data_IF_474578388366
#
_entry.id   IF_474578388366
#
_cell.length_a   1.000
_cell.length_b   1.000
_cell.length_c   1.000
_cell.angle_alpha   90.00
_cell.angle_beta   90.00
_cell.angle_gamma   90.00
#
_symmetry.space_group_name_H-M   'P 1'
#
loop_
_entity.id
_entity.type
_entity.pdbx_description
1 polymer ?
#
# COMPACT_ATOMS: atom_id res chain seq x y z
N UNK A 1 -8.02 1.22 -13.85
CA UNK A 1 -6.92 1.42 -13.01
C UNK A 1 -6.47 1.91 -14.59
N UNK A 2 -4.75 2.07 -14.97
CA UNK A 2 -3.81 2.53 -16.04
C UNK A 2 -3.05 1.17 -16.28
N UNK A 3 -3.12 -0.14 -15.40
CA UNK A 3 -2.73 -0.80 -15.38
C UNK A 3 -2.18 -1.83 -16.41
N UNK A 4 -3.09 -1.89 -17.70
CA UNK A 4 -2.52 -2.10 -18.84
C UNK A 4 -1.52 -1.17 -19.37
N UNK A 5 -0.99 -0.52 -19.06
CA UNK A 5 0.68 0.91 -19.35
C UNK A 5 1.31 -0.76 -18.88
N UNK A 6 1.42 -1.34 -18.03
CA UNK A 6 2.51 -1.72 -17.34
C UNK A 6 2.74 -3.21 -18.19
N UNK A 7 4.25 -3.63 -18.13
CA UNK A 7 4.54 -5.13 -18.39
C UNK A 7 4.22 -5.81 -16.82
N UNK A 8 3.70 -6.72 -17.06
CA UNK A 8 3.57 -8.27 -15.89
C UNK A 8 4.70 -8.01 -14.82
N UNK A 9 5.57 -7.85 -15.18
CA UNK A 9 6.55 -7.66 -14.20
C UNK A 9 6.33 -6.19 -13.32
N UNK A 10 6.00 -5.35 -14.11
CA UNK A 10 5.78 -3.82 -13.07
C UNK A 10 4.59 -4.15 -12.69
N UNK A 11 3.43 -4.87 -13.34
CA UNK A 11 2.04 -4.70 -12.80
C UNK A 11 1.86 -5.50 -11.13
N UNK A 12 3.30 -7.03 -10.95
CA UNK A 12 3.07 -7.67 -9.51
C UNK A 12 3.80 -6.18 -8.75
N UNK A 13 4.83 -4.95 -9.05
CA UNK A 13 5.67 -4.58 -8.15
C UNK A 13 4.47 -3.55 -8.20
N UNK A 14 3.43 -3.08 -8.93
CA UNK A 14 2.20 -2.42 -8.27
C UNK A 14 1.60 -2.77 -7.40
N UNK A 15 1.12 -4.16 -7.61
CA UNK A 15 0.38 -4.31 -6.29
C UNK A 15 1.32 -5.11 -5.04
N UNK A 16 2.60 -5.08 -5.13
CA UNK A 16 3.37 -4.98 -3.47
C UNK A 16 3.03 -3.51 -3.11
N UNK A 17 3.62 -2.54 -4.08
CA UNK A 17 3.45 -1.70 -3.73
C UNK A 17 2.03 -1.00 -3.07
N UNK A 18 0.86 -1.27 -3.95
CA UNK A 18 -0.06 -0.82 -2.98
C UNK A 18 -0.36 -1.75 -1.66
N UNK A 19 -0.14 -2.69 -1.87
CA UNK A 19 -0.50 -3.83 -0.50
C UNK A 19 0.13 -3.24 1.04
N UNK A 20 1.06 -2.31 0.35
CA UNK A 20 2.42 -1.53 1.53
C UNK A 20 1.65 -0.40 2.15
N UNK A 21 1.12 0.24 0.76
CA UNK A 21 0.44 1.70 1.01
C UNK A 21 -1.00 1.41 2.01
N UNK A 22 -1.68 0.17 1.69
CA UNK A 22 -3.04 0.25 1.94
C UNK A 22 -2.96 -0.10 3.71
N UNK A 23 -1.68 -1.10 4.17
CA UNK A 23 -1.46 -1.46 5.35
C UNK A 23 -0.92 -0.40 6.30
N UNK A 24 -0.11 0.88 5.62
CA UNK A 24 1.29 0.86 6.04
C UNK A 24 0.28 2.54 7.66
N UNK A 25 -0.46 2.69 7.46
CA UNK A 25 -1.26 3.97 7.96
C UNK A 25 -2.55 2.68 8.97
N UNK A 26 -2.76 1.36 8.90
CA UNK A 26 -3.88 0.87 9.34
C UNK A 26 -3.55 0.77 11.02
N UNK A 27 -4.90 0.59 12.20
CA UNK A 27 -4.27 0.55 13.45
C UNK A 27 -3.69 -1.07 13.52
N UNK A 28 -3.03 -1.11 14.76
CA UNK A 28 -2.19 -2.43 15.11
C UNK A 28 -2.76 -2.91 16.42
N UNK A 29 -2.71 -4.13 15.89
CA UNK A 29 -3.43 -5.40 16.79
C UNK A 29 -2.15 -6.08 17.85
N UNK A 30 -2.40 -5.82 19.32
CA UNK A 30 -1.98 -7.07 19.49
C UNK A 30 -3.05 -8.11 20.28
N UNK A 31 -2.55 -9.59 19.50
CA UNK A 31 -3.42 -9.98 20.10
C UNK A 31 -5.22 -9.98 19.51
N UNK A 32 -5.29 -9.15 18.80
CA UNK A 32 -6.30 -8.83 18.10
C UNK A 32 -7.21 -7.71 19.08
N UNK A 33 -6.07 -7.02 20.23
CA UNK A 33 -6.11 -5.45 20.76
C UNK A 33 -5.59 -4.67 20.45
N UNK A 34 -6.32 -3.23 20.68
CA UNK A 34 -5.65 -2.19 20.98
C UNK A 34 -4.77 -1.92 22.34
N UNK A 35 -3.09 -1.12 21.95
CA UNK A 35 -2.71 -1.01 23.29
C UNK A 35 -3.47 -0.23 24.57
N UNK A 36 -4.49 0.52 24.37
CA UNK A 36 -5.16 0.60 25.44
C UNK A 36 -6.14 -0.49 25.85
N UNK A 37 -6.21 -1.79 25.18
CA UNK A 37 -6.98 -2.49 25.91
C UNK A 37 -6.22 -3.73 26.12
N UNK A 38 -4.76 -3.69 26.57
CA UNK A 38 -4.02 -4.64 27.07
C UNK A 38 -4.29 -5.05 28.59
N UNK A 39 -4.52 -6.42 28.59
CA UNK A 39 -4.59 -6.79 29.76
C UNK A 39 -3.03 -7.49 30.08
N UNK A 40 -2.90 -8.19 31.66
CA UNK A 40 -1.89 -9.25 31.68
C UNK A 40 -1.75 -10.47 31.07
N UNK A 41 -2.70 -10.67 30.34
CA UNK A 41 -3.03 -12.11 29.05
C UNK A 41 -2.44 -11.90 27.96
N UNK A 42 -2.57 -10.73 27.55
CA UNK A 42 -2.29 -10.07 26.17
C UNK A 42 -1.27 -10.51 25.62
N UNK A 43 -0.99 -11.24 24.40
CA UNK A 43 0.73 -11.86 23.66
C UNK A 43 0.66 -10.50 22.91
N UNK A 44 1.72 -9.96 23.53
CA UNK A 44 2.29 -8.64 23.06
C UNK A 44 3.37 -9.17 21.70
N UNK A 45 3.63 -10.70 20.96
CA UNK A 45 4.43 -11.11 20.70
C UNK A 45 3.30 -11.25 18.77
N UNK A 46 2.14 -11.38 19.28
CA UNK A 46 1.25 -11.73 18.42
C UNK A 46 0.42 -10.20 17.19
N UNK A 47 1.41 -9.86 17.12
CA UNK A 47 1.16 -8.34 16.00
C UNK A 47 0.67 -8.56 14.87
N UNK A 48 -0.97 -8.00 14.48
CA UNK A 48 -1.57 -7.58 13.32
C UNK A 48 -1.85 -6.41 13.09
N UNK A 49 -1.92 -6.23 11.67
CA UNK A 49 -2.58 -4.88 11.01
C UNK A 49 -4.11 -5.14 10.63
N UNK A 50 -5.05 -4.19 11.14
CA UNK A 50 -6.66 -4.06 10.75
C UNK A 50 -6.43 -3.78 9.06
N UNK A 51 -6.78 -4.54 8.61
CA UNK A 51 -6.87 -4.17 7.38
C UNK A 51 -8.55 -3.52 7.10
N UNK A 52 -8.18 -2.70 6.54
CA UNK A 52 -9.51 -2.11 5.72
C UNK A 52 -10.15 -2.81 5.12
N UNK A 53 -11.51 -2.51 5.10
CA UNK A 53 -13.01 -3.36 3.99
C UNK A 53 -12.65 -2.93 3.12
N UNK A 54 -12.08 -1.09 2.37
CA UNK A 54 -11.99 -0.92 1.21
C UNK A 54 -10.76 -0.78 0.36
N UNK A 55 -9.42 -1.00 1.00
CA UNK A 55 -8.52 -1.49 0.20
C UNK A 55 -7.93 -3.12 0.37
N UNK A 56 -8.71 -3.28 1.01
CA UNK A 56 -9.26 -5.12 0.76
C UNK A 56 -9.83 -5.77 -0.13
N UNK A 57 -11.04 -4.71 -0.71
CA UNK A 57 -11.68 -4.68 -2.16
C UNK A 57 -10.95 -4.30 -3.43
N UNK A 58 -10.14 -3.06 -3.31
CA UNK A 58 -9.12 -2.55 -3.86
C UNK A 58 -8.37 -3.61 -4.44
N UNK A 59 -7.50 -3.65 -3.46
CA UNK A 59 -5.95 -5.43 -3.73
C UNK A 59 -6.95 -6.29 -3.90
N UNK A 60 -8.24 -6.92 -3.76
CA UNK A 60 -8.33 -7.98 -4.31
C UNK A 60 -8.46 -7.64 -6.12
N UNK A 61 -9.44 -6.59 -5.97
CA UNK A 61 -9.30 -6.27 -7.63
C UNK A 61 -8.47 -6.24 -8.34
N UNK A 62 -7.17 -5.26 -7.65
CA UNK A 62 -5.57 -5.59 -8.49
C UNK A 62 -5.49 -6.84 -8.85
N UNK A 63 -5.55 -7.64 -7.73
CA UNK A 63 -4.69 -9.04 -8.20
C UNK A 63 -5.71 -9.52 -8.74
N UNK A 64 -6.88 -9.60 -9.31
CA UNK A 64 -7.45 -10.31 -9.83
C UNK A 64 -7.23 -9.73 -11.55
N UNK A 65 -7.28 -8.30 -11.51
CA UNK A 65 -6.77 -7.54 -13.04
C UNK A 65 -5.00 -8.47 -13.13
N UNK A 66 -4.18 -8.59 -12.67
CA UNK A 66 -2.75 -8.99 -12.86
C UNK A 66 -2.42 -10.01 -13.40
N UNK A 67 -3.72 -10.76 -12.28
CA UNK A 67 -3.70 -12.83 -12.71
C UNK A 67 -4.83 -12.98 -13.85
N UNK A 68 -4.34 -13.55 -14.90
CA UNK A 68 -5.48 -14.56 -15.97
C UNK A 68 -5.98 -15.41 -15.19
N UNK A 69 -7.22 -15.57 -15.77
CA UNK A 69 -8.19 -17.18 -15.20
C UNK A 69 -7.36 -18.06 -15.03
N UNK A 70 -6.66 -18.21 -16.16
CA UNK A 70 -5.74 -19.86 -16.53
C UNK A 70 -4.73 -20.39 -14.98
N UNK A 71 -4.75 -19.71 -14.39
CA UNK A 71 -3.04 -19.99 -12.99
C UNK A 71 -3.74 -20.73 -11.79
N UNK A 72 -4.59 -21.86 -12.11
CA UNK A 72 -4.97 -22.41 -11.02
C UNK A 72 -3.91 -23.35 -10.45
N UNK A 73 -2.80 -22.97 -10.55
CA UNK A 73 -1.22 -23.07 -9.61
C UNK A 73 -1.29 -22.71 -8.43
N UNK A 74 -2.42 -23.25 -7.33
CA UNK A 74 -1.88 -22.55 -5.82
C UNK A 74 -0.47 -23.52 -5.64
N UNK A 75 0.38 -22.31 -6.07
CA UNK A 75 1.91 -22.57 -4.82
C UNK A 75 1.53 -22.35 -3.71
N UNK A 76 2.43 -23.79 -3.29
CA UNK A 76 2.42 -23.96 -1.80
C UNK A 76 2.59 -23.05 -1.05
N UNK A 77 2.23 -22.38 0.45
CA UNK A 77 2.17 -21.45 1.03
C UNK A 77 3.72 -21.23 1.34
N UNK A 78 4.62 -22.12 1.76
CA UNK A 78 6.11 -22.13 1.48
C UNK A 78 6.88 -21.35 0.44
N UNK A 79 6.43 -21.40 -0.93
CA UNK A 79 6.90 -21.25 -2.16
C UNK A 79 6.07 -19.44 -2.61
N UNK A 80 4.98 -18.48 -1.90
CA UNK A 80 4.73 -17.38 -1.82
C UNK A 80 5.89 -16.35 -1.47
N UNK A 81 6.21 -15.82 -2.32
CA UNK A 81 7.16 -14.72 -1.63
C UNK A 81 6.39 -14.10 -0.89
N UNK A 82 7.11 -13.82 0.40
CA UNK A 82 7.15 -13.36 2.03
C UNK A 82 5.88 -11.87 2.16
N UNK A 83 5.06 -12.27 2.48
CA UNK A 83 3.81 -11.45 2.35
C UNK A 83 3.89 -10.09 2.69
N UNK A 84 3.85 -8.95 2.35
CA UNK A 84 4.21 -7.32 2.94
C UNK A 84 3.90 -7.00 3.96
N UNK A 85 2.54 -7.35 4.02
CA UNK A 85 1.81 -7.50 5.46
C UNK A 85 3.39 -7.90 6.43
N UNK A 86 3.24 -8.91 5.81
CA UNK A 86 4.64 -10.01 7.34
C UNK A 86 5.73 -9.35 6.98
N UNK A 87 6.09 -8.66 6.21
CA UNK A 87 7.50 -7.97 6.11
C UNK A 87 7.43 -6.39 7.15
N UNK A 88 6.38 -5.82 6.79
CA UNK A 88 5.53 -4.72 7.43
C UNK A 88 5.36 -5.29 9.15
N UNK A 89 4.89 -5.95 9.63
CA UNK A 89 5.09 -6.85 10.80
C UNK A 89 6.40 -6.68 11.42
N UNK A 90 7.18 -7.43 10.95
CA UNK A 90 8.08 -7.28 11.18
C UNK A 90 9.07 -6.23 11.08
N UNK A 91 8.91 -5.24 10.43
CA UNK A 91 9.75 -4.26 10.34
C UNK A 91 9.57 -3.35 11.82
N UNK A 92 8.12 -3.55 11.99
CA UNK A 92 7.54 -2.50 13.30
C UNK A 92 7.64 -3.24 14.46
N UNK A 93 7.81 -4.88 14.88
CA UNK A 93 8.00 -5.43 16.29
C UNK A 93 9.56 -5.31 16.57
N UNK A 94 10.27 -4.36 15.85
CA UNK A 94 11.84 -3.72 16.26
C UNK A 94 11.89 -2.36 17.31
N UNK A 95 10.58 -1.57 16.87
CA UNK A 95 9.93 -0.38 18.05
C UNK A 95 9.75 -1.23 19.14
N UNK A 96 9.77 -0.29 20.48
CA UNK A 96 8.94 -0.41 21.47
C UNK A 96 7.40 0.14 21.19
N UNK A 97 6.36 -0.61 21.99
CA UNK A 97 4.92 -0.77 21.40
C UNK A 97 4.44 0.82 21.42
N UNK A 98 4.98 1.40 22.22
CA UNK A 98 4.20 3.04 22.43
C UNK A 98 4.70 3.96 21.10
N UNK A 99 6.19 3.55 20.54
CA UNK A 99 6.44 4.32 19.48
C UNK A 99 5.98 3.06 18.47
N UNK A 100 5.65 2.53 18.13
CA UNK A 100 5.22 1.51 16.64
C UNK A 100 3.79 2.14 16.40
N UNK A 101 3.04 2.89 17.07
CA UNK A 101 1.85 3.74 17.10
C UNK A 101 1.92 4.85 15.99
N UNK A 102 3.24 5.64 16.23
CA UNK A 102 3.53 6.78 16.18
C UNK A 102 3.93 7.25 14.62
N UNK A 103 3.17 7.89 14.08
CA UNK A 103 3.45 8.24 12.29
C UNK A 103 4.89 8.45 11.90
N UNK A 104 5.84 8.28 12.91
CA UNK A 104 6.87 8.93 11.99
C UNK A 104 7.83 7.41 12.23
N UNK A 105 7.49 6.33 13.20
CA UNK A 105 7.55 5.00 13.42
C UNK A 105 7.59 4.41 12.12
N UNK A 106 5.98 4.22 12.31
CA UNK A 106 4.83 4.25 10.92
C UNK A 106 6.15 4.01 9.69
N UNK A 107 6.05 5.30 9.33
CA UNK A 107 6.94 6.26 7.94
C UNK A 107 7.94 5.28 7.98
N UNK A 108 8.83 5.27 8.98
CA UNK A 108 10.31 4.20 9.16
C UNK A 108 10.12 2.91 9.00
N UNK A 109 9.26 2.21 9.54
CA UNK A 109 8.67 1.06 9.61
C UNK A 109 8.94 0.53 7.73
N UNK A 110 7.31 1.23 7.35
CA UNK A 110 7.23 1.20 6.03
C UNK A 110 8.15 1.52 4.72
N UNK A 111 8.79 2.25 4.57
CA UNK A 111 9.73 3.06 4.18
C UNK A 111 10.86 1.98 4.14
N UNK A 112 11.77 1.46 5.03
CA UNK A 112 12.22 0.15 5.16
C UNK A 112 11.57 -1.13 4.24
N UNK A 113 10.06 -1.45 4.28
CA UNK A 113 9.74 -2.50 3.42
C UNK A 113 9.61 -1.74 2.29
N UNK A 114 9.77 -0.69 2.16
CA UNK A 114 9.36 0.05 0.32
C UNK A 114 10.42 -0.06 -0.11
N UNK A 115 12.14 0.21 0.26
CA UNK A 115 13.69 0.20 -0.13
C UNK A 115 13.79 -1.36 -0.32
N UNK A 116 13.08 -1.88 0.10
CA UNK A 116 13.36 -3.68 -0.02
C UNK A 116 12.84 -4.08 -1.12
N UNK A 117 11.10 -3.51 -1.28
CA UNK A 117 10.71 -3.81 -2.52
C UNK A 117 11.29 -3.32 -4.02
N UNK A 118 11.77 -2.01 -3.59
CA UNK A 118 12.04 -1.17 -5.05
C UNK A 118 13.65 -1.61 -5.28
N UNK A 119 14.23 -2.47 -4.26
CA UNK A 119 15.86 -2.83 -4.24
C UNK A 119 15.86 -3.45 -5.63
N UNK A 120 16.92 -2.59 -6.69
CA UNK A 120 17.23 -2.92 -7.85
C UNK A 120 16.28 -3.51 -8.87
N UNK A 121 15.12 -2.94 -9.20
CA UNK A 121 14.19 -2.97 -9.84
C UNK A 121 14.36 -1.47 -10.95
N UNK A 122 14.50 -2.28 -12.02
CA UNK A 122 14.71 -1.34 -13.65
C UNK A 122 13.52 -1.33 -13.80
N UNK A 123 12.51 -0.77 -14.43
CA UNK A 123 11.56 -0.31 -15.13
C UNK A 123 11.83 -0.78 -16.63
N UNK A 124 11.26 -0.98 -17.30
CA UNK A 124 11.18 -1.37 -18.99
C UNK A 124 11.04 -0.06 -19.68
N UNK A 125 9.73 0.39 -19.02
CA UNK A 125 9.58 1.67 -19.94
C UNK A 125 10.01 2.71 -18.84
N UNK A 126 10.83 3.89 -19.44
CA UNK A 126 10.54 5.67 -18.64
C UNK A 126 9.33 5.67 -18.03
N UNK A 127 8.09 5.30 -18.56
CA UNK A 127 6.85 5.80 -18.41
C UNK A 127 6.02 4.85 -17.15
N UNK A 128 6.61 3.84 -16.78
CA UNK A 128 6.04 3.35 -15.79
C UNK A 128 6.42 3.75 -14.21
N UNK A 129 7.40 4.43 -13.99
CA UNK A 129 6.79 4.82 -12.78
C UNK A 129 5.76 6.17 -12.02
N UNK A 130 5.75 6.94 -13.59
CA UNK A 130 4.63 7.83 -13.51
C UNK A 130 3.58 7.10 -13.43
N UNK A 131 2.76 6.03 -14.09
CA UNK A 131 1.62 5.44 -14.27
C UNK A 131 1.47 4.22 -13.01
N UNK A 132 2.66 3.67 -12.25
CA UNK A 132 2.74 3.45 -10.85
C UNK A 132 2.38 4.72 -10.00
N UNK A 133 3.16 5.62 -9.96
CA UNK A 133 3.01 6.85 -8.94
C UNK A 133 1.19 7.25 -8.85
N UNK A 134 0.77 7.58 -10.23
CA UNK A 134 -0.26 7.31 -10.19
C UNK A 134 -2.00 6.67 -9.82
N UNK A 135 -1.17 5.42 -9.94
CA UNK A 135 -2.27 4.39 -9.21
C UNK A 135 -2.17 4.21 -7.78
N UNK A 136 -0.67 4.17 -7.15
CA UNK A 136 -0.78 4.82 -5.97
C UNK A 136 -1.07 6.18 -5.49
N UNK A 137 -1.59 6.88 -6.19
CA UNK A 137 -1.63 7.72 -5.14
C UNK A 137 -3.87 7.57 -5.47
N UNK A 138 -4.38 7.00 -6.44
CA UNK A 138 -5.42 6.23 -6.32
C UNK A 138 -5.47 5.44 -5.01
N UNK A 139 -4.70 4.67 -4.74
CA UNK A 139 -5.14 3.75 -3.84
C UNK A 139 -4.57 4.71 -2.18
N UNK A 140 -3.82 5.41 -2.03
CA UNK A 140 -3.96 6.18 -1.12
C UNK A 140 -5.24 7.22 -1.07
N UNK A 141 -5.95 7.56 -1.92
CA UNK A 141 -7.09 8.38 -1.82
C UNK A 141 -8.37 7.46 -1.51
N UNK A 142 -8.68 6.05 -1.65
CA UNK A 142 -9.17 5.37 -1.39
C UNK A 142 -10.32 5.29 0.06
N UNK A 143 -9.74 6.01 0.89
CA UNK A 143 -10.71 6.18 2.20
C UNK A 143 -10.98 7.65 2.09
N UNK A 144 -10.54 8.62 1.18
CA UNK A 144 -10.96 10.06 0.98
C UNK A 144 -9.88 10.98 1.44
N UNK A 145 -9.17 10.78 1.66
CA UNK A 145 -7.88 11.72 2.54
C UNK A 145 -5.95 10.45 2.01
N UNK A 146 -5.41 10.96 1.99
CA UNK A 146 -3.83 10.89 2.09
C UNK A 146 -3.29 10.86 3.22
N UNK A 147 -2.90 9.75 4.09
CA UNK A 147 -2.54 10.24 5.48
C UNK A 147 -1.10 10.70 5.41
N UNK A 148 -0.56 11.07 6.71
CA UNK A 148 0.79 11.63 6.48
C UNK A 148 2.00 10.44 6.12
N UNK A 149 1.73 9.16 6.75
CA UNK A 149 2.29 7.83 6.32
C UNK A 149 2.21 7.66 4.97
N UNK A 150 1.25 7.32 4.06
CA UNK A 150 1.02 7.31 2.61
C UNK A 150 1.92 8.11 2.05
N UNK A 151 1.60 9.59 2.40
CA UNK A 151 2.04 11.12 1.59
C UNK A 151 3.94 10.64 1.99
N UNK A 152 4.85 10.02 3.23
CA UNK A 152 5.64 10.06 2.83
C UNK A 152 6.03 8.64 1.98
N UNK A 153 5.05 7.85 1.71
CA UNK A 153 5.68 6.81 0.75
C UNK A 153 5.74 7.58 -0.44
N UNK A 154 4.96 7.63 -0.64
CA UNK A 154 4.42 8.16 -2.40
C UNK A 154 5.86 9.03 -2.06
N UNK A 155 6.25 9.96 -1.65
CA UNK A 155 7.54 11.00 -1.66
C UNK A 155 8.42 10.50 -1.81
N UNK A 156 8.57 9.34 -1.34
CA UNK A 156 9.71 8.43 -1.22
C UNK A 156 9.64 7.84 -2.25
N UNK A 157 8.76 6.56 -2.56
CA UNK A 157 8.52 6.44 -3.86
C UNK A 157 9.01 7.44 -5.54
N UNK A 158 8.69 9.02 -5.21
CA UNK A 158 9.10 9.87 -6.14
C UNK A 158 10.64 9.94 -5.98
N UNK A 159 11.40 10.32 -5.17
CA UNK A 159 12.46 10.44 -4.95
C UNK A 159 13.02 9.18 -5.21
N UNK A 160 13.04 7.88 -4.98
CA UNK A 160 13.55 6.53 -5.79
C UNK A 160 13.47 6.88 -7.40
N UNK A 161 12.49 7.32 -8.09
CA UNK A 161 12.94 7.31 -9.19
C UNK A 161 13.02 8.75 -10.00
N UNK A 162 13.13 9.65 -8.72
CA UNK A 162 13.58 11.06 -9.63
C UNK A 162 12.80 11.57 -10.59
N UNK A 163 11.47 11.37 -10.07
CA UNK A 163 10.37 12.31 -10.86
C UNK A 163 10.46 13.79 -10.30
N UNK A 164 10.47 14.33 -10.88
CA UNK A 164 10.36 16.00 -11.20
C UNK A 164 9.19 16.32 -9.78
N UNK A 165 9.29 17.35 -9.26
CA UNK A 165 8.01 17.52 -8.27
C UNK A 165 6.59 18.37 -8.68
N UNK A 166 6.66 18.88 -10.15
CA UNK A 166 5.65 19.20 -11.20
C UNK A 166 4.81 17.85 -10.97
N UNK A 167 5.60 16.63 -11.57
CA UNK A 167 5.40 15.56 -12.25
C UNK A 167 3.99 14.82 -11.01
N UNK A 168 4.93 14.79 -10.16
CA UNK A 168 4.17 14.63 -8.68
C UNK A 168 2.85 15.50 -8.79
N UNK A 169 2.71 16.58 -8.19
CA UNK A 169 1.94 17.59 -8.25
C UNK A 169 0.79 17.38 -9.19
N UNK A 170 1.03 17.39 -10.33
CA UNK A 170 -0.14 17.13 -11.40
C UNK A 170 -0.93 15.70 -11.21
N UNK A 171 -0.08 14.98 -11.25
CA UNK A 171 -0.29 13.39 -11.33
C UNK A 171 -1.69 13.44 -9.94
N UNK A 172 -1.01 13.92 -9.06
CA UNK A 172 -1.87 14.27 -7.63
C UNK A 172 -2.93 15.15 -7.70
N UNK A 173 -2.84 16.08 -8.58
CA UNK A 173 -3.97 16.86 -8.86
C UNK A 173 -5.24 16.25 -9.50
N UNK A 174 -4.44 15.39 -10.51
CA UNK A 174 -5.45 14.53 -11.34
C UNK A 174 -6.00 13.71 -10.66
N UNK A 175 -5.33 12.87 -9.97
CA UNK A 175 -6.04 11.75 -8.91
C UNK A 175 -6.90 12.25 -8.33
N UNK A 176 -6.46 13.50 -7.30
CA UNK A 176 -8.06 13.75 -6.46
C UNK A 176 -9.46 14.44 -7.27
N UNK A 177 -8.87 15.21 -8.11
CA UNK A 177 -9.99 15.63 -9.45
C UNK A 177 -10.87 13.84 -10.11
N UNK A 178 -10.21 12.90 -9.95
CA UNK A 178 -10.89 11.41 -10.36
C UNK A 178 -11.57 11.39 -9.24
N UNK A 179 -10.91 10.92 -8.15
CA UNK A 179 -11.71 10.56 -6.83
C UNK A 179 -12.63 11.11 -6.66
N UNK A 180 -12.73 12.77 -6.83
CA UNK A 180 -14.23 13.74 -6.71
C UNK A 180 -15.22 13.19 -7.53
N UNK A 181 -14.88 13.18 -8.84
CA UNK A 181 -15.54 12.73 -9.86
C UNK A 181 -16.45 11.39 -9.74
N UNK A 182 -15.77 10.26 -9.22
CA UNK A 182 -15.98 8.78 -9.17
C UNK A 182 -17.38 9.02 -7.61
N UNK A 183 -16.79 9.83 -6.27
CA UNK A 183 -17.73 9.91 -5.60
C UNK A 183 -18.88 10.83 -5.85
N UNK A 184 -19.11 11.60 -6.45
CA UNK A 184 -20.28 12.35 -7.31
C UNK A 184 -20.93 11.38 -7.56
N UNK A 185 -20.29 10.48 -8.68
CA UNK A 185 -21.03 9.29 -9.23
C UNK A 185 -21.66 8.61 -8.14
N UNK A 186 -21.12 7.87 -7.73
CA UNK A 186 -21.53 7.45 -6.93
C UNK A 186 -22.71 7.62 -5.64
N UNK A 187 -22.60 8.91 -5.20
CA UNK A 187 -23.83 9.63 -4.65
C UNK A 187 -25.38 9.76 -5.78
N UNK A 188 -24.88 10.19 -7.28
CA UNK A 188 -26.02 10.41 -7.94
C UNK A 188 -26.33 8.52 -8.45
N UNK A 189 -25.85 7.95 -8.29
CA UNK A 189 -26.51 6.47 -8.15
C UNK A 189 -26.90 5.68 -7.13
N UNK A 190 -26.53 6.04 -5.74
CA UNK A 190 -27.46 5.86 -4.25
C UNK A 190 -28.41 6.34 -3.82
N UNK A 191 -28.84 8.03 -4.95
CA UNK A 191 -30.10 8.07 -4.74
C UNK A 191 -31.15 8.22 -5.51
#
# INVERSE_FOLDING_TARGET
>A
MLTKLLSDSDKKHLLELSKLLALADKPLLWDGKTSDEFTSSTDLSALSIQEGAQERELIAELEKSISPPSSTVSLPRMMRPVDVGTRLIEALKKYPIPKAEKPETRVQAATTVLKEILKGKKFELPTAPKVILFQLLLVALRDGTITSVEWALLKEFQLHHQLEDFIFDDLLERAETLNQEVSKTISIILE
#
